data_IF_281675964027
#
_entry.id   IF_281675964027
#
_cell.length_a   1.000
_cell.length_b   1.000
_cell.length_c   1.000
_cell.angle_alpha   90.00
_cell.angle_beta   90.00
_cell.angle_gamma   90.00
#
_symmetry.space_group_name_H-M   'P 1'
#
loop_
_entity.id
_entity.type
_entity.pdbx_description
1 polymer ?
#
# COMPACT_ATOMS: atom_id res chain seq x y z
N UNK A 1 -0.33 12.27 -18.19
CA UNK A 1 0.04 10.71 -18.44
C UNK A 1 -0.88 10.34 -17.26
N UNK A 2 -1.32 9.04 -17.16
CA UNK A 2 -2.13 8.64 -16.47
C UNK A 2 -1.35 7.68 -16.15
N UNK A 3 -0.93 7.32 -14.44
CA UNK A 3 -0.44 6.17 -13.45
C UNK A 3 -1.34 5.66 -13.16
N UNK A 4 -1.22 4.28 -12.96
CA UNK A 4 -1.68 3.10 -11.86
C UNK A 4 -0.82 2.56 -10.71
N UNK A 5 -0.99 3.31 -9.33
CA UNK A 5 -0.87 2.70 -8.46
C UNK A 5 -1.19 1.61 -7.27
N UNK A 6 -0.54 0.49 -7.71
CA UNK A 6 -0.57 -0.39 -6.84
C UNK A 6 0.19 -0.90 -5.66
N UNK A 7 -0.72 -0.79 -4.46
CA UNK A 7 0.06 -0.91 -3.22
C UNK A 7 -0.45 -2.32 -2.78
N UNK A 8 0.01 -3.00 -1.53
CA UNK A 8 -0.28 -4.25 -0.78
C UNK A 8 1.05 -4.32 0.16
N UNK A 9 1.03 -4.59 1.48
CA UNK A 9 2.15 -5.19 2.54
C UNK A 9 1.01 -6.16 3.65
N UNK A 10 2.39 -6.87 4.02
CA UNK A 10 2.30 -8.11 4.86
C UNK A 10 3.18 -7.72 6.05
N UNK A 11 2.67 -7.53 7.06
CA UNK A 11 3.20 -7.29 8.55
C UNK A 11 3.28 -8.38 9.68
N UNK A 12 4.54 -8.79 10.44
CA UNK A 12 4.12 -9.65 11.24
C UNK A 12 4.16 -8.72 12.62
N UNK A 13 3.00 -9.10 13.65
CA UNK A 13 2.82 -8.55 14.76
C UNK A 13 3.40 -8.12 16.04
N UNK A 14 4.08 -9.40 15.92
CA UNK A 14 5.17 -9.92 16.86
C UNK A 14 6.58 -9.09 17.22
N UNK A 15 6.73 -8.80 15.27
CA UNK A 15 8.50 -8.28 15.60
C UNK A 15 7.77 -6.96 15.22
N UNK A 16 6.57 -6.37 14.95
CA UNK A 16 6.16 -5.15 14.56
C UNK A 16 7.11 -4.83 13.06
N UNK A 17 7.65 -5.75 12.29
CA UNK A 17 7.95 -5.55 10.93
C UNK A 17 7.20 -6.00 9.58
N UNK A 18 7.01 -5.07 9.01
CA UNK A 18 6.29 -5.25 7.44
C UNK A 18 7.05 -4.76 6.17
N UNK A 19 6.53 -5.58 5.51
CA UNK A 19 6.75 -5.44 3.83
C UNK A 19 5.90 -5.19 2.94
N UNK A 20 6.13 -3.57 2.66
CA UNK A 20 5.32 -2.96 1.66
C UNK A 20 5.53 -3.52 0.02
N UNK A 21 4.58 -3.93 -0.75
CA UNK A 21 4.95 -4.24 -2.16
C UNK A 21 4.31 -2.66 -2.78
N UNK A 22 5.05 -2.53 -3.74
CA UNK A 22 4.47 -1.24 -4.63
C UNK A 22 5.12 -1.53 -6.56
N UNK A 23 4.15 -1.10 -7.12
CA UNK A 23 4.03 -0.79 -8.61
C UNK A 23 3.70 0.10 -9.05
N UNK A 24 3.81 0.94 -10.33
CA UNK A 24 3.05 1.85 -10.83
C UNK A 24 3.64 1.56 -12.14
N UNK A 25 2.23 1.83 -13.10
CA UNK A 25 2.15 0.91 -14.24
C UNK A 25 1.24 2.64 -15.56
N UNK A 26 1.85 2.86 -16.39
CA UNK A 26 1.32 3.62 -16.99
C UNK A 26 -0.50 3.17 -17.78
N UNK A 27 -0.94 3.75 -17.32
CA UNK A 27 -2.39 3.30 -17.91
C UNK A 27 -2.32 3.02 -19.29
N UNK A 28 -3.00 1.49 -19.72
CA UNK A 28 -2.79 0.72 -20.83
C UNK A 28 -1.42 -0.16 -20.77
N UNK A 29 -0.71 -0.55 -19.50
CA UNK A 29 0.27 -1.21 -19.99
C UNK A 29 0.24 -2.78 -20.26
N UNK A 30 0.45 -2.92 -21.35
CA UNK A 30 0.14 -4.39 -21.96
C UNK A 30 1.33 -5.57 -21.80
N UNK A 31 2.51 -5.32 -20.97
CA UNK A 31 3.72 -5.83 -20.97
C UNK A 31 2.96 -7.16 -20.15
N UNK A 32 3.66 -8.24 -20.10
CA UNK A 32 3.24 -9.65 -19.68
C UNK A 32 2.88 -9.60 -17.62
N UNK A 33 2.69 -10.42 -17.18
CA UNK A 33 2.31 -10.09 -15.93
C UNK A 33 3.91 -10.50 -15.25
N UNK A 34 5.08 -11.49 -15.94
CA UNK A 34 5.94 -11.92 -15.58
C UNK A 34 6.93 -10.28 -15.91
N UNK A 35 6.81 -10.03 -17.01
CA UNK A 35 7.60 -8.53 -17.32
C UNK A 35 7.76 -7.33 -15.79
N UNK A 36 5.86 -7.15 -15.90
CA UNK A 36 5.54 -6.45 -14.55
C UNK A 36 6.28 -6.68 -13.19
N UNK A 37 5.90 -8.32 -12.81
CA UNK A 37 6.48 -8.62 -11.41
C UNK A 37 8.22 -8.15 -11.56
N UNK A 38 9.13 -8.17 -12.72
CA UNK A 38 10.21 -7.49 -12.23
C UNK A 38 10.31 -6.12 -11.55
N UNK A 39 9.63 -4.91 -12.14
CA UNK A 39 9.64 -3.96 -11.85
C UNK A 39 8.89 -3.84 -10.14
N UNK A 40 8.45 -4.90 -9.23
CA UNK A 40 7.61 -4.53 -8.33
C UNK A 40 8.81 -4.25 -6.93
N UNK A 41 8.79 -2.87 -6.50
CA UNK A 41 9.51 -2.61 -5.43
C UNK A 41 9.01 -3.23 -4.09
N UNK A 42 9.75 -3.28 -3.28
CA UNK A 42 9.74 -3.98 -2.16
C UNK A 42 10.49 -3.26 -0.83
N UNK A 43 9.67 -2.57 -0.08
CA UNK A 43 10.59 -1.53 1.21
C UNK A 43 10.04 -2.14 2.63
N UNK A 44 10.92 -2.98 3.63
CA UNK A 44 10.86 -3.35 4.83
C UNK A 44 10.54 -2.03 5.90
N UNK A 45 9.56 -1.92 6.53
CA UNK A 45 8.93 -1.16 7.87
C UNK A 45 9.65 -1.82 8.86
N UNK A 46 9.68 -0.60 9.80
CA UNK A 46 10.14 -1.25 11.55
C UNK A 46 9.19 -0.27 12.42
N UNK A 47 8.66 -1.15 13.46
CA UNK A 47 7.81 -0.63 14.45
C UNK A 47 6.25 -0.23 13.90
N UNK A 48 5.74 -0.76 12.43
CA UNK A 48 4.77 -0.59 12.19
C UNK A 48 3.54 -1.83 12.37
N UNK A 49 2.70 -1.39 12.02
CA UNK A 49 1.20 -2.36 12.25
C UNK A 49 0.50 -2.65 10.84
N UNK A 50 -0.56 -3.82 10.48
CA UNK A 50 -0.66 -3.96 9.55
C UNK A 50 -1.58 -2.84 8.69
N UNK A 51 -2.55 -2.10 9.48
CA UNK A 51 -3.00 -0.64 8.98
C UNK A 51 -2.45 0.65 9.00
N UNK A 52 -1.43 0.70 9.79
CA UNK A 52 -0.21 1.89 9.79
C UNK A 52 0.82 1.25 8.47
N UNK A 53 1.14 0.09 7.91
CA UNK A 53 1.78 -0.62 6.77
C UNK A 53 1.23 -0.16 5.83
N UNK A 54 -0.52 -0.50 5.79
CA UNK A 54 -1.28 -0.06 4.11
C UNK A 54 -0.72 1.24 4.21
N UNK A 55 -0.74 2.46 5.02
CA UNK A 55 -0.97 3.72 4.28
C UNK A 55 0.69 4.45 4.49
N UNK A 56 1.32 3.62 5.08
CA UNK A 56 3.04 3.64 5.20
C UNK A 56 3.79 3.22 3.70
N UNK A 57 2.86 2.10 2.99
CA UNK A 57 3.36 1.50 1.62
C UNK A 57 2.87 2.32 0.57
N UNK A 58 1.63 3.05 1.10
CA UNK A 58 1.27 4.19 -0.05
C UNK A 58 1.95 5.42 -0.35
N UNK A 59 2.23 6.09 0.90
CA UNK A 59 2.90 6.96 0.83
C UNK A 59 4.13 6.78 -0.06
N UNK A 60 4.96 6.00 0.35
CA UNK A 60 6.32 5.21 -0.09
C UNK A 60 5.88 5.34 -1.21
N UNK A 61 4.90 4.68 -2.15
CA UNK A 61 4.64 4.52 -3.31
C UNK A 61 4.67 6.25 -3.87
N UNK A 62 4.10 6.50 -3.86
CA UNK A 62 3.38 7.98 -3.91
C UNK A 62 4.46 9.34 -4.20
N UNK A 63 4.90 8.81 -2.78
CA UNK A 63 6.70 9.78 -3.12
C UNK A 63 7.80 9.47 -4.04
N UNK A 64 7.70 7.99 -4.63
CA UNK A 64 8.49 7.57 -5.86
C UNK A 64 7.95 7.71 -7.09
N UNK A 65 6.55 8.44 -7.24
CA UNK A 65 6.46 8.93 -8.46
C UNK A 65 7.26 9.77 -9.66
N UNK A 66 7.29 9.88 -10.53
CA UNK A 66 7.92 10.81 -11.75
C UNK A 66 6.98 12.24 -11.81
N UNK A 67 7.92 13.41 -11.37
CA UNK A 67 6.89 14.44 -11.73
C UNK A 67 6.22 14.83 -13.10
N UNK A 68 5.03 15.78 -12.92
CA UNK A 68 4.27 15.97 -13.43
C UNK A 68 3.52 14.82 -13.94
N UNK A 69 3.42 13.60 -13.10
CA UNK A 69 2.11 12.83 -12.94
C UNK A 69 0.70 13.53 -13.23
N UNK A 70 0.17 13.27 -14.37
CA UNK A 70 -1.59 14.05 -14.04
C UNK A 70 -2.02 13.49 -13.46
N UNK A 71 -2.63 12.52 -13.57
CA UNK A 71 -3.84 11.48 -12.82
C UNK A 71 -3.32 10.46 -12.27
N UNK A 72 -3.40 10.22 -11.05
CA UNK A 72 -2.78 9.12 -10.15
C UNK A 72 -4.42 7.73 -10.11
N UNK A 73 -4.31 6.96 -10.41
CA UNK A 73 -5.12 5.81 -10.27
C UNK A 73 -4.72 4.79 -8.83
N UNK A 74 -5.14 4.59 -8.16
CA UNK A 74 -4.45 3.91 -6.96
C UNK A 74 -5.49 2.61 -6.59
N UNK A 75 -4.87 1.39 -6.70
CA UNK A 75 -5.64 0.08 -6.83
C UNK A 75 -4.99 -0.20 -5.26
N UNK A 76 -6.33 -0.75 -4.73
CA UNK A 76 -6.06 -1.15 -3.56
C UNK A 76 -7.35 -2.00 -2.79
N UNK A 77 -7.30 -3.15 -2.12
CA UNK A 77 -8.25 -3.86 -1.04
C UNK A 77 -8.37 -3.15 -0.23
N UNK A 78 -7.63 -2.36 0.40
CA UNK A 78 -7.91 -1.92 1.88
C UNK A 78 -8.89 -0.92 2.01
N UNK A 79 -9.95 -1.17 2.76
CA UNK A 79 -11.25 -0.47 3.29
C UNK A 79 -10.52 0.59 3.54
N UNK A 80 -9.90 1.06 4.59
CA UNK A 80 -9.28 1.95 5.03
C UNK A 80 -8.92 3.21 3.53
N UNK A 81 -7.99 2.69 2.93
CA UNK A 81 -7.79 3.66 2.25
C UNK A 81 -8.53 4.04 1.15
N UNK A 82 -9.82 2.71 0.64
CA UNK A 82 -10.97 3.19 -0.43
C UNK A 82 -11.62 3.88 0.52
N UNK A 83 -11.78 4.71 1.47
CA UNK A 83 -12.46 5.25 2.19
C UNK A 83 -11.91 6.85 2.66
N UNK A 84 -10.71 6.99 2.37
CA UNK A 84 -9.95 8.27 2.97
C UNK A 84 -10.77 9.28 2.24
N UNK A 85 -10.84 9.05 0.92
CA UNK A 85 -11.48 10.68 0.12
C UNK A 85 -13.08 10.94 0.78
N UNK A 86 -13.87 9.98 1.23
CA UNK A 86 -14.75 9.97 1.51
C UNK A 86 -15.18 10.56 2.91
N UNK A 87 -13.95 10.22 4.40
CA UNK A 87 -13.67 10.78 5.02
C UNK A 87 -13.18 11.85 5.67
N UNK A 88 -12.23 12.99 4.65
CA UNK A 88 -11.40 13.90 4.64
C UNK A 88 -12.02 15.02 5.67
N UNK A 89 -13.28 15.31 5.18
CA UNK A 89 -14.21 16.53 6.03
C UNK A 89 -14.29 15.91 7.29
N UNK A 90 -14.17 15.06 7.73
CA UNK A 90 -14.95 14.38 9.05
C UNK A 90 -13.68 14.23 9.79
N UNK A 91 -12.76 13.22 9.46
CA UNK A 91 -11.46 13.65 10.06
C UNK A 91 -10.88 15.32 10.14
N UNK A 92 -10.96 16.12 9.25
CA UNK A 92 -10.19 17.07 9.38
C UNK A 92 -11.29 18.29 10.34
N UNK A 93 -12.78 18.31 10.12
CA UNK A 93 -13.20 18.77 11.31
C UNK A 93 -13.16 18.49 13.09
N UNK A 94 -12.83 17.03 12.96
CA UNK A 94 -12.43 16.50 14.56
C UNK A 94 -10.93 17.08 14.22
N UNK A 95 -10.08 17.49 13.83
CA UNK A 95 -8.42 17.41 14.10
C UNK A 95 -7.55 16.49 13.55
N UNK A 96 -8.28 15.31 13.12
CA UNK A 96 -7.89 13.77 13.88
C UNK A 96 -7.87 13.02 14.58
N UNK A 97 -8.68 13.61 15.83
CA UNK A 97 -8.70 13.61 17.29
C UNK A 97 -10.17 12.01 17.10
N UNK A 98 -10.13 11.23 18.01
CA UNK A 98 -11.11 10.03 18.37
C UNK A 98 -12.10 11.38 18.96
N UNK A 99 -13.15 10.58 19.78
CA UNK A 99 -14.04 10.93 20.15
C UNK A 99 -13.65 11.81 21.61
N UNK A 100 -12.92 10.74 22.21
CA UNK A 100 -12.13 11.19 24.10
C UNK A 100 -11.48 12.02 23.45
N UNK A 101 -10.80 12.61 22.60
CA UNK A 101 -9.73 13.69 22.07
C UNK A 101 -8.79 13.44 21.87
N UNK A 102 -7.83 12.05 21.91
CA UNK A 102 -7.16 11.67 21.57
C UNK A 102 -6.55 11.49 20.28
N UNK A 103 -5.34 11.54 20.21
CA UNK A 103 -4.83 11.64 18.50
C UNK A 103 -5.11 10.69 17.56
N UNK A 104 -5.61 10.35 17.06
CA UNK A 104 -5.55 9.45 16.15
C UNK A 104 -3.74 8.93 15.62
N UNK A 105 -3.84 7.18 15.81
CA UNK A 105 -2.79 6.52 16.01
C UNK A 105 -2.25 6.63 14.41
N UNK A 106 -3.03 7.16 13.46
CA UNK A 106 -2.09 7.14 12.08
C UNK A 106 -2.46 8.43 11.12
N UNK A 107 -3.03 9.85 12.72
CA UNK A 107 -3.17 11.19 12.21
C UNK A 107 -1.83 11.88 11.17
N UNK A 108 -0.70 11.26 11.43
CA UNK A 108 0.40 11.75 10.58
C UNK A 108 0.32 11.39 9.26
N UNK A 109 0.10 10.07 9.01
CA UNK A 109 0.15 9.55 7.98
C UNK A 109 -1.67 9.96 7.00
N UNK A 110 -2.11 10.15 7.63
CA UNK A 110 -3.73 10.77 6.86
C UNK A 110 -3.52 12.11 6.23
N UNK A 111 -2.86 12.88 7.72
CA UNK A 111 -2.26 14.53 6.98
C UNK A 111 -1.71 14.35 5.61
N UNK A 112 -0.52 13.40 5.86
CA UNK A 112 0.39 13.46 4.37
C UNK A 112 -0.45 12.74 3.37
N UNK A 113 -1.34 11.91 3.31
CA UNK A 113 -2.44 11.30 2.20
C UNK A 113 -3.12 12.39 1.50
N UNK A 114 -3.89 13.41 2.46
CA UNK A 114 -4.32 14.67 2.02
C UNK A 114 -3.40 15.56 1.01
N UNK A 115 -2.36 15.55 1.97
CA UNK A 115 -1.65 16.78 1.17
C UNK A 115 -0.81 16.06 -0.04
N UNK A 116 -0.72 14.68 -0.52
CA UNK A 116 -0.36 14.04 -2.04
C UNK A 116 -1.91 14.42 -2.47
N UNK A 117 -2.72 14.39 -1.96
CA UNK A 117 -4.25 14.10 -2.30
C UNK A 117 -4.29 15.40 -3.25
N UNK A 118 -4.21 16.35 -2.51
CA UNK A 118 -4.33 17.83 -3.44
C UNK A 118 -3.23 18.27 -3.93
N UNK A 119 -1.87 17.62 -4.58
CA UNK A 119 -1.28 18.30 -5.17
C UNK A 119 -1.34 16.82 -6.60
N UNK A 120 -2.36 16.14 -6.33
CA UNK A 120 -2.05 15.32 -7.82
C UNK A 120 -3.87 15.41 -8.02
N UNK A 121 -3.83 14.79 -9.23
CA UNK A 121 -5.09 14.43 -9.41
C UNK A 121 -5.37 12.68 -9.73
N UNK A 122 -5.74 12.75 -8.17
CA UNK A 122 -6.15 11.07 -7.58
C UNK A 122 -7.61 10.90 -7.72
N UNK A 123 -7.92 9.24 -7.89
CA UNK A 123 -8.95 7.91 -8.30
C UNK A 123 -8.27 7.22 -7.16
N UNK A 124 -9.59 6.38 -6.17
CA UNK A 124 -8.98 4.94 -5.74
C UNK A 124 -10.07 4.28 -6.54
N UNK A 125 -9.63 3.13 -6.87
CA UNK A 125 -10.21 1.98 -7.16
C UNK A 125 -9.58 0.91 -6.19
N UNK A 126 -11.05 0.42 -5.73
CA UNK A 126 -11.11 -0.68 -5.02
C UNK A 126 -11.45 -1.98 -5.21
N UNK A 127 -9.73 -2.63 -5.18
CA UNK A 127 -10.28 -4.04 -5.97
C UNK A 127 -10.80 -5.11 -4.81
N UNK A 128 -11.68 -5.72 -5.13
CA UNK A 128 -12.07 -7.08 -4.27
C UNK A 128 -11.60 -8.56 -4.04
N UNK A 129 -11.05 -8.26 -2.71
CA UNK A 129 -10.41 -9.48 -1.96
C UNK A 129 -10.74 -10.79 -2.05
N UNK A 130 -9.90 -11.09 -2.59
CA UNK A 130 -10.31 -13.07 -3.04
C UNK A 130 -11.58 -13.79 -3.63
N UNK A 131 -11.22 -13.06 -4.89
CA UNK A 131 -12.30 -13.76 -6.02
C UNK A 131 -11.68 -14.83 -6.55
N UNK A 132 -12.34 -15.75 -6.97
CA UNK A 132 -12.02 -17.16 -7.86
C UNK A 132 -11.16 -16.93 -9.18
N UNK A 133 -10.25 -17.51 -9.51
CA UNK A 133 -9.40 -17.51 -11.12
C UNK A 133 -9.37 -16.71 -12.12
N UNK A 134 -10.67 -17.24 -12.07
CA UNK A 134 -11.84 -17.25 -13.50
C UNK A 134 -12.40 -16.11 -13.53
N UNK A 135 -12.49 -14.93 -12.97
CA UNK A 135 -13.06 -13.89 -12.57
C UNK A 135 -12.08 -12.42 -12.66
N UNK A 136 -10.68 -13.20 -12.17
CA UNK A 136 -10.12 -11.90 -12.29
C UNK A 136 -9.69 -11.24 -13.30
N UNK A 137 -9.67 -9.88 -12.96
CA UNK A 137 -9.54 -8.86 -14.44
C UNK A 137 -7.63 -8.81 -14.29
N UNK A 138 -7.15 -8.32 -15.18
CA UNK A 138 -5.87 -7.73 -15.45
C UNK A 138 -5.56 -7.26 -13.70
N UNK A 139 -5.65 -6.46 -13.35
CA UNK A 139 -5.58 -5.55 -12.29
C UNK A 139 -6.02 -6.37 -10.76
N UNK A 140 -6.69 -7.39 -10.81
CA UNK A 140 -6.37 -8.74 -10.10
C UNK A 140 -5.13 -9.47 -10.01
N UNK A 141 -4.74 -9.57 -10.99
CA UNK A 141 -3.59 -10.26 -11.47
C UNK A 141 -2.09 -10.14 -11.20
N UNK A 142 -2.43 -8.51 -11.33
CA UNK A 142 -1.59 -7.43 -11.03
C UNK A 142 -1.00 -7.17 -9.15
N UNK A 143 -2.58 -7.47 -9.06
CA UNK A 143 -2.38 -6.95 -7.45
C UNK A 143 -1.69 -8.53 -6.42
N UNK A 144 -2.39 -9.98 -7.36
CA UNK A 144 -2.08 -10.74 -6.73
C UNK A 144 -0.26 -11.24 -6.81
N UNK A 145 0.23 -10.89 -7.53
CA UNK A 145 1.74 -10.57 -7.71
C UNK A 145 2.15 -9.74 -6.63
N UNK A 146 1.81 -8.57 -6.14
CA UNK A 146 2.19 -7.66 -5.15
C UNK A 146 2.15 -8.31 -3.76
N UNK A 147 0.88 -8.87 -3.05
CA UNK A 147 0.30 -10.23 -2.04
C UNK A 147 1.78 -10.40 -2.29
N UNK A 148 1.83 -11.39 -3.11
CA UNK A 148 2.61 -12.76 -2.94
C UNK A 148 4.25 -12.40 -2.67
N UNK A 149 4.61 -10.72 -3.16
CA UNK A 149 6.11 -10.55 -3.01
C UNK A 149 6.24 -10.22 -1.69
N UNK A 150 5.51 -9.39 -1.33
CA UNK A 150 4.94 -8.79 0.63
C UNK A 150 5.38 -10.18 1.26
N UNK A 151 4.02 -10.85 0.99
CA UNK A 151 4.23 -12.37 1.98
C UNK A 151 5.63 -13.41 2.08
N UNK A 152 6.32 -13.35 0.91
CA UNK A 152 7.95 -13.89 0.46
C UNK A 152 8.48 -13.03 0.98
N UNK A 153 8.51 -11.61 1.17
CA UNK A 153 9.21 -10.83 1.65
C UNK A 153 9.68 -11.26 3.19
N UNK A 154 8.64 -10.89 3.64
CA UNK A 154 8.08 -11.14 4.86
C UNK A 154 8.75 -12.40 5.43
N UNK A 155 8.07 -13.55 4.83
CA UNK A 155 8.78 -14.86 5.46
C UNK A 155 10.22 -15.23 5.56
N UNK A 156 10.59 -14.94 4.53
CA UNK A 156 12.43 -14.61 4.19
C UNK A 156 12.93 -13.62 5.34
N UNK A 157 12.12 -12.65 5.86
CA UNK A 157 13.00 -11.93 7.00
C UNK A 157 12.76 -13.01 8.46
N UNK A 158 11.50 -13.78 8.75
CA UNK A 158 11.01 -14.72 9.20
C UNK A 158 11.61 -15.70 9.89
N UNK A 159 12.20 -16.45 8.72
CA UNK A 159 13.26 -17.29 8.53
C UNK A 159 14.91 -17.19 8.78
N UNK A 160 15.45 -15.98 8.34
CA UNK A 160 16.86 -15.41 8.29
C UNK A 160 16.90 -14.88 10.04
N UNK A 161 15.69 -14.48 10.40
CA UNK A 161 15.96 -14.13 12.23
C UNK A 161 15.77 -15.07 12.93
N UNK A 162 15.36 -16.86 12.65
CA UNK A 162 15.49 -17.65 13.38
C UNK A 162 16.75 -18.76 13.25
N UNK A 163 17.33 -18.14 11.87
CA UNK A 163 18.24 -19.16 11.82
C UNK A 163 19.95 -18.17 12.42
N UNK A 164 19.61 -17.03 13.13
CA UNK A 164 20.85 -16.56 14.47
C UNK A 164 20.56 -16.64 15.15
N UNK A 165 19.99 -17.84 15.66
CA UNK A 165 19.63 -17.62 16.98
C UNK A 165 20.77 -19.05 17.98
N UNK A 166 21.32 -19.94 17.47
CA UNK A 166 22.31 -21.14 17.34
C UNK A 166 23.79 -20.29 17.59
N UNK A 167 24.50 -19.98 18.58
CA UNK A 167 25.94 -19.54 18.32
C UNK A 167 26.05 -18.73 19.93
N UNK A 168 26.24 -19.46 20.88
CA UNK A 168 26.30 -19.61 22.27
C UNK A 168 27.03 -20.28 22.67
#
# INVERSE_FOLDING_TARGET
>A
MCLQVFTDCSADPSTKVGYGAALVLEEGDSRSLERIAEDIKLKRFEETSSSRLELETLLWALGNLPRGAGRVVLFTDSQTIANLPARREKLEAVRFCSKSGVLLSQADLYREFYDVWDRNEMEVVKLSGHMPSIEKSRDDLVFSLLDRAARSALRRNLSKSQAGGDGG
#
